data_IF_194245964843
#
_entry.id   IF_194245964843
#
_cell.length_a   1.000
_cell.length_b   1.000
_cell.length_c   1.000
_cell.angle_alpha   90.00
_cell.angle_beta   90.00
_cell.angle_gamma   90.00
#
_symmetry.space_group_name_H-M   'P 1'
#
loop_
_entity.id
_entity.type
_entity.pdbx_description
1 polymer ?
#
# COMPACT_ATOMS: atom_id res chain seq x y z
N UNK A 1 13.44 3.91 10.61
CA UNK A 1 12.93 4.99 9.23
C UNK A 1 13.84 4.86 8.59
N UNK A 2 13.74 4.96 7.22
CA UNK A 2 14.24 5.82 5.93
C UNK A 2 14.08 7.12 5.86
N UNK A 3 14.72 8.21 6.30
CA UNK A 3 15.11 9.55 5.88
C UNK A 3 15.38 9.67 4.30
N UNK A 4 14.74 11.00 3.94
CA UNK A 4 14.95 11.15 2.44
C UNK A 4 17.20 11.64 2.12
N UNK A 5 17.44 12.38 3.08
CA UNK A 5 19.04 12.34 3.28
C UNK A 5 19.98 10.72 3.10
N UNK A 6 19.29 9.61 3.71
CA UNK A 6 20.10 8.23 3.52
C UNK A 6 20.07 7.66 2.33
N UNK A 7 18.65 7.98 1.59
CA UNK A 7 18.53 7.74 -0.29
C UNK A 7 19.41 8.63 -0.82
N UNK A 8 19.09 9.94 -0.46
CA UNK A 8 20.30 10.90 -1.01
C UNK A 8 21.65 10.10 -1.15
N UNK A 9 22.52 10.09 0.39
CA UNK A 9 23.39 9.64 0.08
C UNK A 9 23.63 8.43 -0.30
N UNK A 10 22.61 7.47 -0.95
CA UNK A 10 22.87 6.20 -1.47
C UNK A 10 22.21 6.31 -2.48
N UNK A 11 22.72 7.52 -3.29
CA UNK A 11 22.54 7.99 -4.67
C UNK A 11 20.63 8.24 -5.17
N UNK A 12 19.51 7.81 -4.48
CA UNK A 12 18.63 8.13 -5.03
C UNK A 12 18.66 10.40 -5.59
N UNK A 13 17.69 10.68 -6.16
CA UNK A 13 17.24 11.47 -6.55
C UNK A 13 15.85 12.25 -5.95
N UNK A 14 15.81 13.78 -5.80
CA UNK A 14 14.48 13.89 -5.49
C UNK A 14 13.39 13.24 -6.16
N UNK A 15 13.39 13.43 -7.41
CA UNK A 15 12.15 13.07 -8.87
C UNK A 15 12.01 11.66 -8.34
N UNK A 16 12.80 10.75 -7.54
CA UNK A 16 13.00 9.09 -7.82
C UNK A 16 12.73 8.78 -6.16
N UNK A 17 12.67 9.11 -4.97
CA UNK A 17 12.48 9.22 -3.82
C UNK A 17 11.84 8.19 -3.21
N UNK A 18 11.21 8.03 -3.71
CA UNK A 18 9.90 6.65 -3.29
C UNK A 18 9.78 5.76 -4.07
N UNK A 19 10.75 5.48 -4.80
CA UNK A 19 10.79 4.43 -6.17
C UNK A 19 12.19 4.00 -6.41
N UNK A 20 12.52 2.96 -7.71
CA UNK A 20 13.21 2.24 -7.68
C UNK A 20 14.98 3.47 -7.99
N UNK A 21 15.40 3.73 -7.22
CA UNK A 21 16.83 4.40 -6.94
C UNK A 21 18.04 2.97 -6.13
N UNK A 22 19.41 3.63 -6.14
CA UNK A 22 20.21 2.37 -5.63
C UNK A 22 20.24 1.85 -4.37
N UNK A 23 19.40 3.07 -3.34
CA UNK A 23 18.75 2.67 -1.89
C UNK A 23 17.69 2.10 -1.72
N UNK A 24 17.07 2.08 -2.86
CA UNK A 24 15.80 1.59 -3.10
C UNK A 24 15.61 0.17 -3.95
N UNK A 25 16.68 -0.58 -4.44
CA UNK A 25 16.50 -1.75 -4.68
C UNK A 25 15.81 -3.05 -4.11
N UNK A 26 15.77 -2.56 -2.66
CA UNK A 26 15.14 -3.47 -1.56
C UNK A 26 13.86 -3.14 -1.13
N UNK A 27 13.28 -3.47 -0.43
CA UNK A 27 11.95 -3.06 0.35
C UNK A 27 12.67 -1.89 1.77
N UNK A 28 11.86 -0.96 1.46
CA UNK A 28 12.36 0.26 2.80
C UNK A 28 12.72 -0.28 3.85
N UNK A 29 13.65 0.39 4.37
CA UNK A 29 13.32 0.05 6.53
C UNK A 29 12.23 0.33 6.79
N UNK A 30 11.20 0.75 6.46
CA UNK A 30 10.51 1.05 7.33
C UNK A 30 8.73 0.25 7.26
N UNK A 31 8.04 0.21 7.86
CA UNK A 31 7.02 -0.76 7.60
C UNK A 31 6.99 -0.83 6.45
N UNK A 32 6.42 -2.07 5.76
CA UNK A 32 5.88 -3.02 4.90
C UNK A 32 4.59 -3.31 4.93
N UNK A 33 3.36 -2.57 4.52
CA UNK A 33 2.01 -3.48 4.94
C UNK A 33 1.82 -4.18 3.79
N UNK A 34 1.11 -5.25 3.93
CA UNK A 34 0.43 -6.03 2.50
C UNK A 34 -0.68 -6.47 3.06
N UNK A 35 -1.59 -6.83 1.60
CA UNK A 35 -2.86 -7.63 2.54
C UNK A 35 -3.56 -7.76 0.70
N UNK A 36 -4.21 -8.56 0.61
CA UNK A 36 -4.94 -8.82 -1.04
C UNK A 36 -5.55 -7.87 -1.71
N UNK A 37 -5.45 -7.51 -2.89
CA UNK A 37 -6.74 -7.15 -3.80
C UNK A 37 -8.39 -7.35 -2.98
N UNK A 38 -9.00 -6.48 -2.47
CA UNK A 38 -9.94 -6.63 -1.66
C UNK A 38 -10.74 -6.96 -0.28
N UNK A 39 -9.26 -7.26 0.18
CA UNK A 39 -9.48 -7.21 1.94
C UNK A 39 -9.66 -6.04 2.36
N UNK A 40 -10.25 -6.21 3.71
CA UNK A 40 -11.09 -5.29 4.62
C UNK A 40 -9.53 -4.89 5.60
N UNK A 41 -9.10 -3.95 5.77
CA UNK A 41 -7.80 -3.66 6.46
C UNK A 41 -8.18 -2.38 7.12
N UNK A 42 -7.39 -2.52 8.27
CA UNK A 42 -7.68 -1.06 9.31
C UNK A 42 -5.90 -1.24 10.01
N UNK A 43 -6.00 0.31 9.61
CA UNK A 43 -4.85 0.65 9.89
C UNK A 43 -4.85 1.54 10.94
N UNK A 44 -4.49 0.99 12.25
CA UNK A 44 -4.50 1.99 13.70
C UNK A 44 -3.03 2.96 13.40
N UNK A 45 -3.04 4.29 12.96
CA UNK A 45 -2.03 5.28 13.29
C UNK A 45 -2.18 5.87 14.92
N UNK A 46 -1.24 5.67 15.75
CA UNK A 46 -1.23 6.51 16.77
C UNK A 46 -0.35 7.60 16.71
N UNK A 47 -0.94 8.87 17.56
CA UNK A 47 -0.15 9.93 17.64
C UNK A 47 0.72 9.68 18.77
N UNK A 48 2.13 8.91 19.09
CA UNK A 48 2.89 8.54 20.47
C UNK A 48 2.89 10.02 21.23
N UNK A 49 3.33 10.82 20.94
CA UNK A 49 4.27 12.65 21.07
C UNK A 49 4.41 13.29 19.72
N UNK A 50 3.91 14.21 20.15
CA UNK A 50 4.50 15.56 19.17
C UNK A 50 4.08 16.80 19.67
N UNK A 51 4.73 17.87 19.47
CA UNK A 51 4.23 19.34 19.43
C UNK A 51 3.01 19.78 18.37
N UNK A 52 3.58 19.49 17.24
CA UNK A 52 3.09 19.33 16.13
C UNK A 52 2.50 18.64 15.49
N UNK A 53 1.19 18.86 15.05
CA UNK A 53 0.32 18.17 14.34
C UNK A 53 0.82 17.25 12.80
N UNK A 54 0.35 15.89 12.66
CA UNK A 54 0.44 15.03 11.76
C UNK A 54 -0.26 14.99 10.80
N UNK A 55 0.08 14.36 9.36
CA UNK A 55 -1.26 13.95 8.62
C UNK A 55 -1.24 12.46 7.91
N UNK A 56 -1.97 11.84 8.32
CA UNK A 56 -2.22 10.41 7.86
C UNK A 56 -2.43 10.45 6.62
N UNK A 57 -1.53 9.86 4.95
CA UNK A 57 -2.09 10.18 4.31
C UNK A 57 -1.85 8.20 3.48
N UNK A 58 -3.07 7.72 2.58
CA UNK A 58 -2.54 6.31 1.99
C UNK A 58 -2.76 6.76 0.43
N UNK A 59 -2.01 6.74 -0.21
CA UNK A 59 -2.29 6.69 -1.57
C UNK A 59 -3.74 5.84 -2.49
N UNK A 60 -4.32 6.44 -3.35
CA UNK A 60 -5.34 5.66 -3.88
C UNK A 60 -6.01 5.01 -3.24
N UNK A 61 -6.17 4.98 -1.71
CA UNK A 61 -7.34 5.04 -0.93
C UNK A 61 -8.08 5.98 -0.25
N UNK A 62 -9.16 5.72 0.08
CA UNK A 62 -10.03 6.65 0.93
C UNK A 62 -10.48 5.66 1.66
N UNK A 63 -10.60 6.61 3.09
CA UNK A 63 -11.74 5.57 3.92
C UNK A 63 -12.89 6.98 4.65
N UNK A 64 -14.01 6.36 5.47
CA UNK A 64 -14.93 7.18 5.92
C UNK A 64 -14.26 8.08 6.92
N UNK A 65 -14.03 9.62 7.38
CA UNK A 65 -13.85 9.93 8.16
C UNK A 65 -14.45 9.91 9.57
N UNK A 66 -15.61 9.41 10.11
CA UNK A 66 -16.20 9.00 11.01
C UNK A 66 -16.91 7.30 10.32
N UNK A 67 -15.77 6.68 11.22
CA UNK A 67 -16.49 4.90 10.71
C UNK A 67 -17.89 4.48 10.69
N UNK A 68 -18.56 4.98 12.51
CA UNK A 68 -19.77 4.38 12.46
C UNK A 68 -21.28 5.51 11.97
N UNK A 69 -20.19 6.89 11.13
CA UNK A 69 -22.24 7.54 10.40
C UNK A 69 -21.80 7.20 9.43
N UNK A 70 -23.21 6.75 9.03
CA UNK A 70 -23.70 6.88 7.27
C UNK A 70 -23.52 8.33 6.43
N UNK A 71 -22.61 7.77 5.33
CA UNK A 71 -22.36 9.02 4.21
C UNK A 71 -21.46 9.76 4.79
N UNK A 72 -20.54 9.18 6.30
CA UNK A 72 -19.45 10.29 6.46
C UNK A 72 -18.48 10.63 5.12
N UNK A 73 -17.96 11.64 4.70
CA UNK A 73 -16.92 12.08 4.33
C UNK A 73 -16.02 11.01 3.61
N UNK A 74 -15.91 10.42 2.35
CA UNK A 74 -14.92 9.98 2.37
C UNK A 74 -13.74 10.94 2.30
N UNK A 75 -12.23 10.20 2.78
CA UNK A 75 -11.11 11.38 2.86
C UNK A 75 -10.29 10.11 2.51
N UNK A 76 -8.68 10.45 1.80
CA UNK A 76 -7.48 10.05 1.98
C UNK A 76 -6.37 10.58 2.74
N UNK A 77 -6.66 11.71 3.59
CA UNK A 77 -5.70 12.14 4.42
C UNK A 77 -6.50 12.72 5.40
N UNK A 78 -5.54 12.44 6.61
CA UNK A 78 -6.22 13.24 8.20
C UNK A 78 -5.37 13.54 9.18
N UNK A 79 -5.34 14.50 9.68
CA UNK A 79 -4.60 15.21 10.78
C UNK A 79 -5.23 14.57 12.08
N UNK A 80 -3.57 14.46 12.88
CA UNK A 80 -3.51 14.01 13.82
C UNK A 80 -2.33 14.78 14.75
N UNK A 81 -3.15 15.06 16.41
CA UNK A 81 -1.86 15.53 17.31
C UNK A 81 -1.52 14.43 17.97
N UNK A 82 -0.51 14.86 18.97
CA UNK A 82 -0.03 13.82 19.70
C UNK A 82 -1.43 13.69 21.17
N UNK A 83 -1.50 12.02 21.81
CA UNK A 83 -2.20 11.78 22.19
C UNK A 83 -3.45 11.40 21.23
N UNK A 84 -3.20 11.31 20.19
CA UNK A 84 -4.84 11.00 19.30
C UNK A 84 -4.63 10.20 18.62
N UNK A 85 -5.57 9.37 17.77
CA UNK A 85 -5.36 8.11 16.89
C UNK A 85 -6.30 8.41 15.98
N UNK A 86 -5.95 7.70 14.76
CA UNK A 86 -6.74 7.53 13.44
C UNK A 86 -6.84 6.13 13.40
N UNK A 87 -7.81 5.76 12.78
CA UNK A 87 -8.86 4.25 12.26
C UNK A 87 -9.16 4.51 10.66
N UNK A 88 -8.11 4.08 9.94
CA UNK A 88 -8.66 4.58 8.45
C UNK A 88 -8.93 2.67 7.93
N UNK A 89 -9.91 2.78 7.98
CA UNK A 89 -10.47 1.15 7.27
C UNK A 89 -10.63 1.17 6.12
N UNK A 90 -9.64 0.61 5.39
CA UNK A 90 -10.02 0.71 4.32
C UNK A 90 -10.14 -0.76 3.13
N UNK A 91 -10.39 -0.41 1.89
CA UNK A 91 -10.33 -1.57 0.93
C UNK A 91 -9.02 -1.81 0.48
N UNK A 92 -8.14 -2.91 0.27
CA UNK A 92 -7.08 -2.95 -0.16
C UNK A 92 -6.79 -3.00 -1.52
N UNK A 93 -6.71 -1.84 -2.16
CA UNK A 93 -6.26 -1.96 -3.84
C UNK A 93 -7.21 -0.40 -4.31
N UNK A 94 -8.10 -0.06 -3.48
CA UNK A 94 -8.89 1.26 -3.31
C UNK A 94 -9.83 0.67 -3.90
N UNK A 95 -11.04 1.78 -4.14
CA UNK A 95 -12.18 1.84 -5.10
C UNK A 95 -12.33 0.23 -5.99
N UNK A 96 -11.72 0.02 -6.27
CA UNK A 96 -11.45 -1.06 -8.03
C UNK A 96 -10.44 -2.36 -7.41
N UNK A 97 -10.22 -2.07 -6.49
CA UNK A 97 -9.41 -3.98 -5.71
C UNK A 97 -8.14 -3.58 -6.72
N UNK A 98 -7.50 -2.39 -7.01
CA UNK A 98 -6.06 -2.94 -7.87
C UNK A 98 -5.00 -3.16 -6.85
N UNK A 99 -4.56 -4.50 -7.45
CA UNK A 99 -3.30 -4.57 -7.12
C UNK A 99 -2.24 -3.92 -7.03
N UNK A 100 -0.88 -3.60 -6.69
CA UNK A 100 -0.07 -2.63 -6.75
C UNK A 100 0.85 -2.42 -5.30
N UNK A 101 1.73 -1.29 -6.06
CA UNK A 101 2.39 -0.60 -4.29
C UNK A 101 2.08 0.27 -4.36
N UNK A 102 1.07 0.84 -2.70
CA UNK A 102 0.90 1.98 -2.44
C UNK A 102 1.99 2.72 -2.17
N UNK A 103 1.71 4.22 -1.35
CA UNK A 103 2.50 4.82 -0.07
C UNK A 103 2.07 5.28 0.80
N UNK A 104 1.97 5.38 1.71
CA UNK A 104 1.66 5.28 2.80
C UNK A 104 2.50 6.58 3.35
N UNK A 105 2.02 7.91 3.88
CA UNK A 105 2.86 8.66 4.39
C UNK A 105 2.39 9.65 5.35
N UNK A 106 3.38 10.64 5.60
CA UNK A 106 3.03 11.77 6.24
C UNK A 106 2.65 13.00 5.54
N UNK A 107 1.76 13.06 5.48
CA UNK A 107 1.34 14.80 4.02
C UNK A 107 2.31 15.81 4.51
N UNK A 108 3.00 15.94 5.58
CA UNK A 108 3.67 17.35 6.28
C UNK A 108 4.98 16.69 5.73
N UNK A 109 5.86 17.79 4.64
CA UNK A 109 7.08 17.01 4.08
C UNK A 109 8.07 16.67 4.98
N UNK A 110 8.63 17.75 6.44
CA UNK A 110 9.53 17.59 7.30
C UNK A 110 9.39 15.96 8.27
N UNK A 111 8.05 15.43 7.79
CA UNK A 111 8.34 14.25 8.64
C UNK A 111 8.20 13.32 7.46
N UNK A 112 7.62 13.49 6.24
CA UNK A 112 7.67 12.53 5.36
C UNK A 112 9.35 12.30 5.20
N UNK A 113 10.36 13.56 5.07
CA UNK A 113 11.64 13.65 4.75
C UNK A 113 12.62 12.74 6.05
N UNK A 114 12.20 13.26 7.16
CA UNK A 114 12.41 12.14 8.22
C UNK A 114 11.87 10.59 8.22
N UNK A 115 11.48 10.19 7.33
CA UNK A 115 11.27 8.71 7.40
C UNK A 115 10.11 8.72 7.60
N UNK A 116 9.46 9.29 7.72
CA UNK A 116 7.54 8.73 7.85
C UNK A 116 6.93 8.70 6.72
N UNK A 117 7.25 7.71 6.04
CA UNK A 117 6.74 6.75 5.16
C UNK A 117 6.96 5.29 4.85
N UNK A 118 6.11 5.16 3.79
CA UNK A 118 6.63 3.47 3.67
C UNK A 118 5.21 3.10 2.25
N UNK A 119 6.06 1.43 1.90
CA UNK A 119 4.43 1.10 1.37
C UNK A 119 3.42 0.11 1.85
N UNK A 120 2.61 -0.01 1.05
CA UNK A 120 1.37 -0.21 1.48
C UNK A 120 1.25 -1.50 -0.27
N UNK A 121 1.50 -2.94 -0.27
CA UNK A 121 1.73 -3.90 -1.23
C UNK A 121 0.35 -4.58 -1.48
N UNK A 122 -0.60 -4.06 -2.34
CA UNK A 122 -1.43 -4.91 -2.56
C UNK A 122 -1.48 -6.14 -4.17
N UNK A 123 -1.26 -7.49 -3.10
CA UNK A 123 -1.18 -8.48 -3.91
C UNK A 123 -2.07 -8.56 -4.72
N UNK A 124 -2.16 -9.39 -5.94
CA UNK A 124 -3.05 -10.04 -6.88
C UNK A 124 -3.91 -11.09 -5.70
N UNK A 125 -5.04 -11.70 -6.03
CA UNK A 125 -5.87 -12.42 -5.79
C UNK A 125 -5.33 -13.95 -6.12
N UNK A 126 -4.48 -14.90 -5.38
CA UNK A 126 -4.39 -16.04 -5.21
C UNK A 126 -2.64 -16.21 -5.05
N UNK A 127 -2.16 -14.93 -4.75
CA UNK A 127 -0.84 -14.72 -4.14
C UNK A 127 -1.02 -15.23 -2.63
N UNK A 128 0.03 -16.24 -2.88
CA UNK A 128 0.16 -16.93 -1.48
C UNK A 128 1.49 -16.72 -0.25
N UNK A 129 2.21 -15.66 -0.73
CA UNK A 129 3.24 -14.99 0.09
C UNK A 129 2.86 -14.73 1.18
N UNK A 130 1.85 -14.42 1.76
CA UNK A 130 1.01 -13.93 2.77
C UNK A 130 0.13 -14.62 2.87
N UNK A 131 -0.56 -14.78 4.36
CA UNK A 131 -1.94 -15.58 4.83
C UNK A 131 -2.98 -14.53 4.74
N UNK A 132 -4.29 -15.23 4.63
CA UNK A 132 -5.39 -14.63 4.15
C UNK A 132 -5.35 -13.46 5.69
N UNK A 133 -6.17 -12.71 5.41
CA UNK A 133 -6.71 -11.83 6.55
C UNK A 133 -8.13 -13.00 7.30
N UNK A 134 -8.33 -13.08 8.55
CA UNK A 134 -8.94 -13.48 9.29
C UNK A 134 -10.12 -13.68 9.03
N UNK A 135 -11.02 -14.53 8.36
CA UNK A 135 -12.06 -14.70 8.07
C UNK A 135 -12.58 -14.55 6.63
N UNK A 136 -11.37 -13.67 5.64
CA UNK A 136 -11.07 -14.38 4.30
C UNK A 136 -10.55 -15.70 3.85
N UNK A 137 -11.58 -16.85 3.14
CA UNK A 137 -11.23 -18.04 2.37
C UNK A 137 -10.15 -17.48 0.99
N UNK A 138 -9.36 -17.80 1.30
CA UNK A 138 -8.30 -17.99 -0.72
C UNK A 138 -9.24 -18.23 -1.36
N UNK A 139 -9.75 -17.34 -2.08
CA UNK A 139 -10.72 -17.61 -3.17
C UNK A 139 -9.43 -18.20 -4.42
N UNK A 140 -9.63 -19.30 -4.49
CA UNK A 140 -9.08 -20.09 -5.39
C UNK A 140 -8.83 -19.78 -7.04
N UNK A 141 -8.15 -18.86 -7.04
CA UNK A 141 -7.93 -18.52 -8.12
C UNK A 141 -7.90 -19.47 -10.03
N UNK A 142 -8.99 -19.27 -10.47
CA UNK A 142 -9.06 -20.14 -11.61
C UNK A 142 -7.55 -20.13 -12.29
N UNK A 143 -6.90 -20.87 -12.40
CA UNK A 143 -5.60 -20.98 -13.41
C UNK A 143 -6.00 -20.48 -14.22
N UNK A 144 -5.06 -19.54 -14.66
CA UNK A 144 -5.21 -18.75 -15.80
C UNK A 144 -4.10 -18.87 -16.87
N UNK A 145 -3.69 -20.09 -16.77
CA UNK A 145 -3.04 -21.05 -18.00
C UNK A 145 -2.74 -19.79 -19.03
N UNK A 146 -2.20 -19.65 -19.00
CA UNK A 146 -1.50 -18.80 -20.76
C UNK A 146 -1.78 -20.06 -21.47
N UNK A 147 -2.61 -20.24 -21.91
CA UNK A 147 -2.62 -20.43 -23.64
C UNK A 147 -1.51 -20.62 -24.36
N UNK A 148 -0.47 -21.67 -24.50
CA UNK A 148 0.62 -21.23 -25.16
C UNK A 148 -0.11 -21.52 -26.86
N UNK A 149 0.41 -20.47 -27.62
CA UNK A 149 0.20 -19.57 -28.59
C UNK A 149 0.43 -21.58 -29.62
N UNK A 150 -0.53 -21.54 -30.15
CA UNK A 150 -0.91 -23.37 -30.78
C UNK A 150 0.39 -23.44 -31.71
N UNK A 151 0.81 -24.77 -31.92
CA UNK A 151 1.84 -24.82 -32.92
C UNK A 151 0.72 -25.96 -33.50
N UNK A 152 0.08 -25.24 -34.38
CA UNK A 152 -0.82 -26.15 -35.55
C UNK A 152 -0.24 -26.65 -36.50
N UNK A 153 0.47 -27.20 -36.49
CA UNK A 153 1.17 -27.98 -37.28
C UNK A 153 0.74 -29.00 -38.36
N UNK A 154 -0.36 -28.56 -39.14
CA UNK A 154 -0.66 -29.30 -40.34
C UNK A 154 -0.25 -30.76 -40.68
N UNK A 155 -1.08 -31.53 -40.05
CA UNK A 155 -0.68 -33.03 -40.49
C UNK A 155 -1.84 -33.20 -41.58
N UNK A 156 -1.31 -32.83 -42.84
CA UNK A 156 -2.10 -33.51 -44.32
C UNK A 156 -2.62 -34.52 -44.01
N UNK A 157 -3.34 -35.22 -44.27
CA UNK A 157 -2.93 -36.80 -44.49
C UNK A 157 -3.24 -36.99 -46.74
N UNK A 158 -2.18 -37.52 -46.51
CA UNK A 158 -2.68 -38.75 -47.64
C UNK A 158 -1.80 -39.69 -47.41
#
# INVERSE_FOLDING_TARGET
MEPWTYREDEGCELGNMFTACVAAEGDPATPLLKAHAGDRVMINIFGAHNEQNQVFNLDGHQWRRHLDQENSDMIDAEQFGGGEYIQAFIKAGGTYNNPGTYLWLNARTPYQQAGQWGYFRVLPEGERSILPLRGASPKGGKKTASKQAGDDVLSMNR
#
